data_IF_120846458037
#
_entry.id   IF_120846458037
#
_cell.length_a   1.000
_cell.length_b   1.000
_cell.length_c   1.000
_cell.angle_alpha   90.00
_cell.angle_beta   90.00
_cell.angle_gamma   90.00
#
_symmetry.space_group_name_H-M   'P 1'
#
loop_
_entity.id
_entity.type
_entity.pdbx_description
1 polymer ?
#
# COMPACT_ATOMS: atom_id res chain seq x y z
N UNK A 1 -41.94 2.95 -35.35
CA UNK A 1 -40.67 3.11 -35.60
C UNK A 1 -40.66 2.75 -33.71
N UNK A 2 -40.18 1.72 -33.34
CA UNK A 2 -40.11 1.05 -32.14
C UNK A 2 -38.22 1.59 -31.32
N UNK A 3 -38.28 2.13 -30.06
CA UNK A 3 -37.23 2.67 -29.81
C UNK A 3 -37.02 1.50 -28.88
N UNK A 4 -35.48 0.55 -29.17
CA UNK A 4 -35.70 -0.39 -28.41
C UNK A 4 -34.48 -0.08 -27.33
N UNK A 5 -35.24 0.65 -25.98
CA UNK A 5 -34.16 0.46 -25.11
C UNK A 5 -33.16 -0.13 -24.71
N UNK A 6 -31.64 -0.09 -24.96
CA UNK A 6 -30.90 -0.92 -23.63
C UNK A 6 -30.64 -0.44 -22.76
N UNK A 7 -30.90 -1.25 -21.89
CA UNK A 7 -30.59 -1.42 -20.71
C UNK A 7 -29.01 -1.33 -20.34
N UNK A 8 -28.31 -0.40 -19.94
CA UNK A 8 -26.88 -1.01 -20.14
C UNK A 8 -26.69 -1.27 -18.43
N UNK A 9 -26.41 -2.91 -17.66
CA UNK A 9 -26.13 -3.37 -17.09
C UNK A 9 -24.79 -2.76 -16.45
N UNK A 10 -24.43 -1.41 -15.40
CA UNK A 10 -23.50 -1.69 -15.12
C UNK A 10 -22.86 -2.40 -14.05
N UNK A 11 -22.07 -2.92 -14.44
CA UNK A 11 -21.04 -4.02 -13.40
C UNK A 11 -20.32 -2.96 -12.76
N UNK A 12 -20.58 -3.19 -11.42
CA UNK A 12 -19.85 -2.65 -10.19
C UNK A 12 -18.85 -3.23 -9.80
N UNK A 13 -17.82 -3.15 -10.42
CA UNK A 13 -16.84 -4.02 -9.96
C UNK A 13 -16.20 -3.29 -8.05
N UNK A 14 -16.78 -3.69 -7.24
CA UNK A 14 -15.65 -3.65 -6.37
C UNK A 14 -14.69 -3.99 -6.24
N UNK A 15 -13.73 -2.88 -6.72
CA UNK A 15 -12.00 -3.29 -6.24
C UNK A 15 -11.85 -3.60 -4.92
N UNK A 16 -10.96 -4.23 -4.66
CA UNK A 16 -10.66 -4.55 -3.43
C UNK A 16 -9.13 -3.72 -3.63
N UNK A 17 -9.12 -2.98 -2.50
CA UNK A 17 -7.83 -1.66 -2.37
C UNK A 17 -6.73 -2.67 -2.02
N UNK A 18 -5.60 -2.82 -3.86
CA UNK A 18 -4.52 -3.55 -3.32
C UNK A 18 -3.82 -2.95 -2.14
N UNK A 19 -3.40 -3.79 -1.06
CA UNK A 19 -2.70 -3.81 -0.25
C UNK A 19 -1.16 -3.31 0.06
N UNK A 20 -1.32 -1.70 0.83
CA UNK A 20 -0.10 -0.97 0.36
C UNK A 20 0.95 -1.65 1.65
N UNK A 21 1.86 -2.60 1.47
CA UNK A 21 3.27 -3.65 2.43
C UNK A 21 3.52 -2.79 3.74
N UNK A 22 3.13 -2.95 4.54
CA UNK A 22 3.32 -1.50 5.93
C UNK A 22 4.63 -1.83 5.81
N UNK A 23 5.92 -1.69 5.55
CA UNK A 23 7.09 -2.49 5.40
C UNK A 23 7.68 -0.85 6.09
N UNK A 24 7.03 0.28 6.03
CA UNK A 24 7.73 1.23 6.91
C UNK A 24 6.05 2.28 7.97
N UNK A 25 5.05 1.08 8.11
CA UNK A 25 4.47 1.43 9.23
C UNK A 25 5.13 1.34 10.90
N UNK A 26 5.41 2.29 11.25
CA UNK A 26 5.48 2.59 12.44
C UNK A 26 4.81 2.54 13.95
N UNK A 27 5.04 2.18 14.85
CA UNK A 27 4.42 2.19 16.23
C UNK A 27 5.18 2.74 17.67
N UNK A 28 4.41 2.84 18.56
CA UNK A 28 4.97 2.90 20.02
C UNK A 28 4.71 2.27 20.74
N UNK A 29 5.77 1.44 21.64
CA UNK A 29 4.91 0.56 22.88
C UNK A 29 4.41 1.69 23.40
N UNK A 30 3.37 1.79 23.86
CA UNK A 30 2.54 2.49 25.40
C UNK A 30 2.81 2.17 26.28
N UNK A 31 2.75 0.61 27.04
CA UNK A 31 3.27 0.12 28.36
C UNK A 31 4.94 -0.61 28.06
N UNK A 32 5.43 -0.74 29.35
CA UNK A 32 6.65 -1.52 29.50
C UNK A 32 6.60 -3.37 29.38
N UNK A 33 6.85 -4.17 28.42
CA UNK A 33 6.71 -5.35 27.74
C UNK A 33 7.93 -5.71 27.99
N UNK A 34 8.34 -7.43 27.72
CA UNK A 34 8.99 -8.26 27.66
C UNK A 34 8.82 -8.89 25.89
N UNK A 35 9.63 -8.79 25.15
CA UNK A 35 9.80 -8.94 23.39
C UNK A 35 9.31 -10.59 23.60
N UNK A 36 9.74 -11.17 22.98
CA UNK A 36 9.99 -12.48 22.35
C UNK A 36 11.43 -12.69 22.74
N UNK A 37 11.74 -12.43 22.08
CA UNK A 37 13.47 -12.23 22.86
C UNK A 37 13.72 -12.15 24.57
N UNK A 38 12.78 -11.77 25.16
CA UNK A 38 12.97 -11.55 26.95
C UNK A 38 13.22 -10.11 27.02
N UNK A 39 13.87 -9.57 26.11
CA UNK A 39 14.11 -7.87 26.32
C UNK A 39 13.00 -7.12 26.93
N UNK A 40 13.66 -6.06 27.34
CA UNK A 40 12.50 -5.44 28.05
C UNK A 40 12.37 -4.23 27.09
N UNK A 41 11.26 -4.20 26.34
CA UNK A 41 10.42 -2.75 25.77
C UNK A 41 10.47 -1.62 26.61
N UNK A 42 10.64 -0.71 27.19
CA UNK A 42 10.10 0.66 27.64
C UNK A 42 8.99 1.33 26.56
N UNK A 43 7.85 1.78 27.66
CA UNK A 43 7.01 2.69 27.41
C UNK A 43 7.86 4.02 26.46
N UNK A 44 7.52 4.30 25.16
CA UNK A 44 7.54 5.31 24.30
C UNK A 44 9.00 4.79 23.50
N UNK A 45 9.30 3.34 23.59
CA UNK A 45 10.13 2.65 22.52
C UNK A 45 9.46 2.85 21.36
N UNK A 46 9.94 3.04 19.97
CA UNK A 46 9.73 3.53 18.55
C UNK A 46 9.81 1.99 18.26
N UNK A 47 9.05 1.25 17.51
CA UNK A 47 8.97 0.14 16.53
C UNK A 47 8.41 0.10 15.23
N UNK A 48 9.35 -0.09 14.38
CA UNK A 48 9.29 0.23 13.27
C UNK A 48 9.24 -1.14 12.27
N UNK A 49 8.48 -0.77 10.80
CA UNK A 49 8.56 -1.81 10.09
C UNK A 49 7.23 -3.31 10.33
N UNK A 50 6.03 -2.03 11.03
CA UNK A 50 4.95 -3.13 11.70
C UNK A 50 4.06 -3.58 10.20
N UNK A 51 4.15 -4.92 10.14
CA UNK A 51 2.88 -5.69 8.80
C UNK A 51 1.85 -6.28 9.72
N UNK A 52 0.82 -6.47 9.44
CA UNK A 52 -0.53 -7.07 9.58
C UNK A 52 0.07 -8.72 9.89
N UNK A 53 0.15 -8.86 11.28
CA UNK A 53 0.05 -10.82 11.52
C UNK A 53 -1.44 -11.60 11.95
N UNK A 54 -1.83 -11.12 13.24
CA UNK A 54 -2.89 -12.39 13.83
C UNK A 54 -4.05 -10.95 14.50
N UNK A 55 -5.32 -11.39 13.57
CA UNK A 55 -6.15 -10.67 13.81
C UNK A 55 -7.23 -11.35 13.99
N UNK A 56 -8.60 -10.86 15.19
CA UNK A 56 -9.53 -11.62 15.23
C UNK A 56 -10.94 -11.66 14.67
N UNK A 57 -11.67 -12.47 14.66
CA UNK A 57 -12.77 -12.59 13.65
C UNK A 57 -14.11 -11.24 13.44
N UNK A 58 -12.85 -10.40 13.84
CA UNK A 58 -13.97 -8.61 13.84
C UNK A 58 -12.41 -8.04 13.18
N UNK A 59 -11.67 -8.55 12.97
CA UNK A 59 -10.70 -7.93 12.62
C UNK A 59 -10.09 -6.75 13.12
N UNK A 60 -9.98 -6.67 14.53
CA UNK A 60 -8.74 -6.39 15.46
C UNK A 60 -7.98 -6.67 15.79
N UNK A 61 -6.58 -6.37 15.78
CA UNK A 61 -5.15 -6.76 15.82
C UNK A 61 -5.10 -7.47 17.01
N UNK A 62 -4.53 -8.48 16.86
CA UNK A 62 -4.36 -9.35 18.42
C UNK A 62 -2.86 -9.04 18.59
N UNK A 63 -1.83 -9.28 17.20
CA UNK A 63 -0.56 -8.90 17.43
C UNK A 63 -0.20 -8.30 15.91
N UNK A 64 0.93 -7.57 15.90
CA UNK A 64 1.70 -7.16 15.02
C UNK A 64 3.18 -7.52 14.52
N UNK A 65 3.24 -8.10 13.26
CA UNK A 65 4.80 -8.41 13.06
C UNK A 65 5.71 -7.64 12.48
N UNK A 66 7.17 -7.58 12.68
CA UNK A 66 7.81 -6.66 12.39
C UNK A 66 8.84 -7.51 10.93
N UNK A 67 8.91 -6.63 9.95
CA UNK A 67 9.70 -7.43 9.20
C UNK A 67 10.90 -7.82 9.28
N UNK A 68 11.01 -8.70 9.32
CA UNK A 68 12.82 -9.57 10.07
C UNK A 68 12.82 -9.36 11.61
N UNK A 69 11.87 -9.45 12.04
CA UNK A 69 11.81 -9.13 13.95
C UNK A 69 10.99 -10.04 14.39
N UNK A 70 10.61 -9.65 15.50
CA UNK A 70 9.32 -10.37 16.57
C UNK A 70 8.28 -9.91 16.53
N UNK A 71 7.32 -10.76 16.82
CA UNK A 71 5.50 -10.47 16.73
C UNK A 71 5.56 -9.68 18.41
N UNK A 72 4.73 -8.35 18.29
CA UNK A 72 4.72 -7.75 18.78
C UNK A 72 3.25 -7.78 19.19
N UNK A 73 2.36 -7.75 20.99
CA UNK A 73 1.06 -7.88 21.17
C UNK A 73 0.52 -6.61 20.67
N UNK A 74 -0.45 -6.35 20.09
CA UNK A 74 -1.41 -5.15 19.70
C UNK A 74 -1.51 -4.34 20.68
N UNK A 75 -2.06 -5.01 21.76
CA UNK A 75 -2.56 -4.10 23.14
C UNK A 75 -1.36 -3.19 23.89
N UNK A 76 -0.37 -3.81 23.14
CA UNK A 76 0.93 -2.63 23.93
C UNK A 76 1.62 -1.75 22.74
N UNK A 77 1.04 -1.67 21.94
CA UNK A 77 1.44 -1.26 20.68
C UNK A 77 0.65 0.23 19.90
N UNK A 78 1.17 1.46 20.04
CA UNK A 78 0.46 2.15 18.80
C UNK A 78 0.76 2.41 17.99
N UNK A 79 -0.02 2.18 16.65
CA UNK A 79 0.51 2.58 15.47
C UNK A 79 0.68 4.22 15.40
N UNK A 80 1.78 5.17 14.74
CA UNK A 80 1.66 5.93 14.49
C UNK A 80 1.80 6.83 12.82
N UNK A 81 1.61 5.88 12.38
CA UNK A 81 1.78 6.45 10.83
C UNK A 81 1.13 5.74 9.43
N UNK A 82 0.11 4.88 10.40
CA UNK A 82 -0.81 3.55 9.68
C UNK A 82 -1.96 3.47 10.50
N UNK A 83 -3.04 2.74 9.88
CA UNK A 83 -4.29 2.30 10.17
C UNK A 83 -4.54 0.95 10.41
N UNK A 84 -5.53 0.24 11.00
CA UNK A 84 -6.40 -0.78 10.57
C UNK A 84 -7.13 -0.89 9.64
N UNK A 85 -7.27 -1.07 8.40
CA UNK A 85 -8.17 -1.07 7.39
C UNK A 85 -8.79 -2.20 7.37
N UNK A 86 -10.29 -2.54 7.29
CA UNK A 86 -11.01 -3.15 7.51
C UNK A 86 -12.09 -3.42 6.70
N UNK A 87 -11.85 -4.58 5.81
CA UNK A 87 -12.79 -5.13 4.42
C UNK A 87 -13.26 -6.65 4.85
N UNK A 88 -14.82 -5.81 4.37
CA UNK A 88 -15.43 -7.44 4.39
C UNK A 88 -15.99 -7.82 3.30
N UNK A 89 -15.54 -8.95 2.78
CA UNK A 89 -15.68 -9.63 1.58
C UNK A 89 -16.26 -11.70 1.90
N UNK A 90 -17.42 -11.64 1.21
CA UNK A 90 -18.15 -12.90 1.27
C UNK A 90 -18.68 -13.34 2.88
N UNK A 91 -18.80 -12.32 3.70
CA UNK A 91 -19.15 -12.89 5.21
C UNK A 91 -18.12 -12.54 5.76
N UNK A 92 -16.75 -12.29 5.45
CA UNK A 92 -15.54 -12.55 6.03
C UNK A 92 -14.81 -11.14 6.62
N UNK A 93 -14.33 -10.36 7.18
CA UNK A 93 -13.73 -9.41 7.90
C UNK A 93 -12.23 -9.67 7.67
N UNK A 94 -11.49 -9.28 6.74
CA UNK A 94 -10.47 -9.05 6.44
C UNK A 94 -10.01 -8.06 7.09
N UNK A 95 -8.74 -7.68 7.54
CA UNK A 95 -7.95 -6.09 8.20
C UNK A 95 -6.86 -6.50 7.25
N UNK A 96 -6.25 -5.69 7.59
CA UNK A 96 -4.28 -4.99 7.20
C UNK A 96 -3.93 -3.99 7.46
N UNK A 97 -3.03 -3.65 7.48
CA UNK A 97 -2.08 -2.31 8.01
C UNK A 97 -1.86 -1.77 6.99
N UNK A 98 -2.47 -0.14 6.96
CA UNK A 98 -1.99 0.69 5.60
C UNK A 98 -1.85 1.77 6.06
N UNK A 99 -0.51 2.34 5.51
CA UNK A 99 -0.02 4.00 5.79
C UNK A 99 -1.38 4.54 5.75
N UNK A 100 -1.28 5.44 6.76
CA UNK A 100 -2.01 7.03 6.45
C UNK A 100 -1.89 7.64 5.26
N UNK A 101 -2.66 8.52 4.84
CA UNK A 101 -3.08 9.23 3.24
C UNK A 101 -2.45 10.40 4.06
N UNK A 102 -1.36 10.39 4.21
CA UNK A 102 -0.29 12.10 4.15
C UNK A 102 0.71 12.09 3.81
N UNK A 103 0.97 13.92 3.42
CA UNK A 103 1.86 14.09 2.51
C UNK A 103 3.44 13.28 2.57
N UNK A 104 3.04 13.22 3.96
CA UNK A 104 4.85 12.73 4.38
C UNK A 104 5.20 11.16 3.76
N UNK A 105 3.69 10.37 3.86
CA UNK A 105 3.77 9.14 3.38
C UNK A 105 3.34 8.90 1.53
N UNK A 106 3.01 9.98 1.24
CA UNK A 106 2.61 9.59 -0.21
C UNK A 106 3.73 9.11 -1.04
N UNK A 107 4.70 9.18 -1.36
CA UNK A 107 5.88 8.54 -1.74
C UNK A 107 6.18 7.28 -2.13
N UNK A 108 5.65 6.80 -0.33
CA UNK A 108 5.60 5.59 -0.57
C UNK A 108 4.59 4.51 -0.79
N UNK A 109 3.32 5.22 -0.29
CA UNK A 109 1.96 5.00 -1.41
C UNK A 109 1.93 4.86 -2.52
N UNK A 110 2.25 5.70 -3.22
CA UNK A 110 2.69 5.90 -4.88
C UNK A 110 3.54 4.34 -5.09
N UNK A 111 5.02 4.60 -4.74
CA UNK A 111 5.49 3.13 -5.03
C UNK A 111 4.97 1.95 -4.84
N UNK A 112 4.07 1.66 -3.68
CA UNK A 112 3.57 0.49 -3.10
C UNK A 112 2.33 -0.27 -4.00
N UNK A 113 1.81 1.00 -4.34
CA UNK A 113 0.75 0.90 -5.16
C UNK A 113 1.40 0.49 -6.91
N UNK A 114 2.41 1.47 -7.12
CA UNK A 114 2.68 1.16 -8.56
C UNK A 114 3.84 -0.44 -8.80
N UNK A 115 4.13 -0.71 -7.45
CA UNK A 115 4.99 -2.49 -7.21
C UNK A 115 4.08 -3.86 -7.15
N UNK A 116 2.29 -2.90 -6.69
CA UNK A 116 1.38 -4.10 -6.96
C UNK A 116 0.90 -4.52 -7.87
N UNK A 117 0.75 -2.97 -8.85
CA UNK A 117 0.05 -2.95 -9.89
C UNK A 117 0.92 -3.42 -10.98
N UNK A 118 2.07 -3.34 -11.03
CA UNK A 118 3.50 -3.71 -12.20
C UNK A 118 3.26 -5.26 -12.05
N UNK A 119 3.67 -5.86 -10.56
CA UNK A 119 3.44 -7.70 -10.48
C UNK A 119 1.76 -8.27 -10.89
N UNK A 120 1.04 -7.33 -10.54
CA UNK A 120 -0.62 -7.98 -10.86
C UNK A 120 0.03 -7.89 -12.89
N UNK A 121 0.16 -6.97 -13.71
CA UNK A 121 0.01 -6.79 -14.96
C UNK A 121 1.01 -7.09 -16.03
N UNK A 122 2.23 -7.17 -15.30
CA UNK A 122 3.50 -7.10 -16.10
C UNK A 122 4.08 -8.64 -16.46
N UNK A 123 4.29 -9.29 -15.40
CA UNK A 123 4.05 -10.76 -15.16
C UNK A 123 6.02 -10.22 -14.86
N UNK A 124 6.63 -9.31 -14.42
CA UNK A 124 7.84 -9.27 -13.96
C UNK A 124 8.23 -9.76 -12.76
N UNK A 125 9.76 -10.49 -12.53
CA UNK A 125 9.83 -11.07 -11.18
C UNK A 125 9.65 -9.73 -10.51
N UNK A 126 9.32 -10.11 -8.86
CA UNK A 126 9.27 -8.88 -8.02
C UNK A 126 10.70 -7.31 -8.26
N UNK A 127 11.91 -8.25 -8.24
CA UNK A 127 12.77 -7.18 -8.37
C UNK A 127 12.55 -6.17 -9.82
N UNK A 128 12.31 -6.70 -10.23
CA UNK A 128 11.97 -5.70 -11.85
C UNK A 128 10.58 -4.96 -11.43
N UNK A 129 9.56 -5.48 -11.09
CA UNK A 129 8.16 -4.59 -10.27
C UNK A 129 8.74 -3.95 -8.99
N UNK A 130 9.61 -3.67 -8.48
CA UNK A 130 10.15 -2.42 -7.39
C UNK A 130 11.32 -1.49 -8.18
N UNK A 131 11.55 -2.17 -9.36
CA UNK A 131 12.61 -0.99 -9.46
C UNK A 131 12.04 -0.08 -10.78
N UNK A 132 11.13 -0.41 -11.38
CA UNK A 132 9.73 0.25 -12.00
C UNK A 132 8.92 1.01 -11.16
N UNK A 133 8.67 0.79 -10.18
CA UNK A 133 7.72 1.31 -9.02
C UNK A 133 8.53 2.35 -8.11
N UNK A 134 9.89 1.83 -8.04
CA UNK A 134 10.71 2.93 -7.64
C UNK A 134 11.04 4.25 -8.45
N UNK A 135 11.10 4.12 -9.88
CA UNK A 135 11.72 4.80 -10.67
C UNK A 135 10.08 5.68 -10.75
N UNK A 136 9.17 5.11 -10.62
CA UNK A 136 8.12 5.98 -10.96
C UNK A 136 7.40 7.20 -9.77
N UNK A 137 7.85 6.65 -8.35
CA UNK A 137 7.56 7.36 -7.31
C UNK A 137 8.49 7.94 -6.73
N UNK A 138 9.95 7.93 -7.31
CA UNK A 138 11.43 8.63 -6.74
C UNK A 138 11.89 9.18 -7.49
N UNK A 139 12.00 8.58 -8.61
CA UNK A 139 12.45 8.99 -10.10
C UNK A 139 11.83 9.86 -11.48
N UNK A 140 10.48 9.71 -11.23
CA UNK A 140 9.37 10.15 -12.33
C UNK A 140 10.55 10.25 -13.71
N UNK A 141 11.10 11.40 -13.78
CA UNK A 141 11.43 11.89 -14.74
C UNK A 141 12.53 10.91 -15.87
N UNK A 142 12.98 9.92 -15.05
CA UNK A 142 14.19 8.91 -15.34
C UNK A 142 13.58 7.99 -17.01
N UNK A 143 14.13 7.21 -17.92
CA UNK A 143 13.42 6.78 -18.89
C UNK A 143 12.83 5.69 -18.37
N UNK A 144 13.42 5.34 -17.04
CA UNK A 144 12.50 3.27 -16.40
C UNK A 144 11.12 4.45 -16.01
N UNK A 145 10.92 5.67 -14.94
CA UNK A 145 9.74 6.26 -14.36
C UNK A 145 8.86 6.68 -15.50
N UNK A 146 9.28 7.21 -16.52
CA UNK A 146 8.42 7.75 -17.74
C UNK A 146 7.50 6.14 -17.98
N UNK A 147 8.70 5.17 -18.46
CA UNK A 147 8.26 4.01 -19.34
C UNK A 147 7.18 3.52 -18.50
N UNK A 148 7.25 3.31 -16.52
CA UNK A 148 6.21 2.91 -16.09
C UNK A 148 5.08 3.53 -15.78
N UNK A 149 5.44 5.10 -15.76
CA UNK A 149 3.79 6.03 -15.99
C UNK A 149 3.36 5.40 -17.48
N UNK A 150 3.65 5.62 -18.28
CA UNK A 150 3.27 5.33 -19.62
C UNK A 150 2.22 4.59 -19.33
N UNK A 151 3.22 2.80 -19.65
CA UNK A 151 2.65 1.49 -19.54
C UNK A 151 1.61 1.89 -18.35
N UNK A 152 1.29 2.07 -17.15
CA UNK A 152 0.31 2.14 -15.79
C UNK A 152 -0.66 3.20 -16.62
N UNK A 153 -0.42 4.16 -17.03
CA UNK A 153 -1.62 4.82 -17.75
C UNK A 153 -2.31 4.55 -19.21
N UNK A 154 -1.46 3.65 -19.69
CA UNK A 154 -2.13 3.18 -20.81
C UNK A 154 -3.00 1.44 -20.75
N UNK A 155 -2.87 1.26 -19.10
CA UNK A 155 -3.58 0.18 -18.96
C UNK A 155 -4.85 0.38 -17.45
N UNK A 156 -4.80 1.58 -16.94
CA UNK A 156 -5.40 2.01 -15.90
C UNK A 156 -6.52 2.14 -16.99
N UNK A 157 -7.44 1.41 -16.70
CA UNK A 157 -9.02 1.66 -16.93
C UNK A 157 -9.62 2.38 -16.12
N UNK A 158 -9.19 3.13 -14.99
CA UNK A 158 -10.12 4.07 -13.63
C UNK A 158 -8.78 5.12 -13.35
N UNK A 159 -9.29 5.90 -13.39
CA UNK A 159 -8.53 7.38 -13.49
C UNK A 159 -8.42 7.54 -12.00
N UNK A 160 -8.01 6.85 -10.80
CA UNK A 160 -7.75 7.35 -9.50
C UNK A 160 -6.57 6.48 -9.18
N UNK A 161 -5.55 6.14 -10.07
CA UNK A 161 -3.95 5.96 -9.51
C UNK A 161 -3.28 6.97 -9.43
N UNK A 162 -2.14 7.01 -8.29
CA UNK A 162 -1.98 8.30 -7.64
C UNK A 162 -0.70 8.68 -8.77
N UNK A 163 -0.85 9.93 -9.13
CA UNK A 163 0.06 10.43 -10.01
C UNK A 163 1.64 10.65 -9.82
N UNK A 164 3.17 10.28 -10.54
CA UNK A 164 3.89 10.72 -9.72
C UNK A 164 4.15 12.08 -9.92
N UNK A 165 5.00 12.70 -8.91
CA UNK A 165 5.38 13.91 -8.84
C UNK A 165 6.36 14.53 -9.67
N UNK A 166 6.09 14.94 -10.83
CA UNK A 166 6.65 15.81 -12.19
C UNK A 166 7.11 17.19 -11.28
N UNK A 167 8.52 17.29 -12.02
CA UNK A 167 8.98 18.43 -12.32
C UNK A 167 7.95 19.23 -13.40
N UNK A 168 6.93 20.78 -13.05
CA UNK A 168 6.37 21.20 -13.80
C UNK A 168 7.01 21.53 -15.28
N UNK A 169 6.34 21.17 -16.48
CA UNK A 169 6.61 20.86 -17.40
C UNK A 169 7.27 19.85 -18.95
N UNK A 170 7.44 18.97 -17.49
CA UNK A 170 8.03 17.50 -18.27
C UNK A 170 7.42 16.85 -18.84
N UNK A 171 6.37 16.74 -19.19
CA UNK A 171 5.51 15.83 -19.39
C UNK A 171 5.24 15.64 -21.51
N UNK A 172 5.65 16.55 -21.77
CA UNK A 172 5.65 16.91 -23.52
C UNK A 172 6.99 17.37 -24.12
N UNK A 173 7.84 17.11 -23.13
CA UNK A 173 9.36 16.59 -24.06
C UNK A 173 9.55 15.72 -25.35
N UNK A 174 9.38 16.31 -26.62
CA UNK A 174 9.55 15.47 -27.61
C UNK A 174 10.75 15.07 -27.39
N UNK A 175 11.50 13.69 -27.37
CA UNK A 175 12.79 13.58 -27.14
C UNK A 175 13.08 11.91 -26.58
N UNK A 176 13.03 10.86 -27.23
CA UNK A 176 13.03 9.48 -27.28
C UNK A 176 12.71 8.55 -28.44
#
# INVERSE_FOLDING_TARGET
>A
MKISSFSVLAVIFFLSPSLVFADICEGVAITQFKDEGGNIVHKGDPIERFHGDTFDKKGNPITYAQHGGYVWPADKVKLLNCHVEKTSKNGKIEADIVLDDTPENQKEIKYQKAEAFLEDETGLCNAQSSNAARAYAYEPESKVGRMTMIFINGRLKDKNFPEPDWPEGTMYGDND
#
